data_IF_996120559581
#
_entry.id   IF_996120559581
#
_cell.length_a   1.000
_cell.length_b   1.000
_cell.length_c   1.000
_cell.angle_alpha   90.00
_cell.angle_beta   90.00
_cell.angle_gamma   90.00
#
_symmetry.space_group_name_H-M   'P 1'
#
loop_
_entity.id
_entity.type
_entity.pdbx_description
1 polymer ?
#
# COMPACT_ATOMS: atom_id res chain seq x y z
N UNK A 1 17.22 10.88 0.23
CA UNK A 1 16.32 10.07 1.96
C UNK A 1 15.32 9.92 1.39
N UNK A 2 15.48 9.43 0.49
CA UNK A 2 13.30 9.38 -0.24
C UNK A 2 12.86 7.77 0.61
N UNK A 3 13.59 6.45 0.21
CA UNK A 3 13.43 4.88 0.32
C UNK A 3 12.74 4.65 1.68
N UNK A 4 13.50 4.91 2.64
CA UNK A 4 13.98 4.97 4.68
C UNK A 4 12.94 5.42 4.88
N UNK A 5 12.36 6.74 4.59
CA UNK A 5 11.24 7.94 5.10
C UNK A 5 9.85 7.08 4.39
N UNK A 6 9.92 6.68 3.09
CA UNK A 6 8.68 6.31 2.81
C UNK A 6 8.02 4.83 3.28
N UNK A 7 9.00 4.26 3.23
CA UNK A 7 8.74 2.80 3.90
C UNK A 7 8.83 2.90 5.57
N UNK A 8 9.07 3.68 6.40
CA UNK A 8 8.64 3.91 7.52
C UNK A 8 7.06 4.89 7.64
N UNK A 9 6.92 5.32 7.13
CA UNK A 9 5.70 6.13 6.46
C UNK A 9 4.66 5.42 6.46
N UNK A 10 4.70 4.18 5.65
CA UNK A 10 3.75 3.18 5.42
C UNK A 10 3.77 1.79 6.44
N UNK A 11 5.06 1.63 6.82
CA UNK A 11 4.79 0.89 8.45
C UNK A 11 4.10 1.52 9.60
N UNK A 12 4.18 3.13 9.56
CA UNK A 12 3.25 4.00 10.35
C UNK A 12 1.81 4.03 10.44
N UNK A 13 1.57 3.57 8.78
CA UNK A 13 -0.33 3.97 8.81
C UNK A 13 -0.75 2.10 8.67
N UNK A 14 0.02 1.42 8.30
CA UNK A 14 -0.54 0.09 8.86
C UNK A 14 -0.24 -0.38 9.74
N UNK A 15 0.26 0.41 10.92
CA UNK A 15 0.11 0.04 13.11
C UNK A 15 -0.52 1.08 12.94
N UNK A 16 -1.30 2.36 12.62
CA UNK A 16 -2.26 3.15 12.99
C UNK A 16 -3.45 2.37 12.56
N UNK A 17 -3.66 1.70 11.03
CA UNK A 17 -4.62 1.05 10.58
C UNK A 17 -5.14 0.09 11.57
N UNK A 18 -4.26 -1.02 11.85
CA UNK A 18 -4.16 -1.72 13.04
C UNK A 18 -4.53 -1.55 14.09
N UNK A 19 -4.36 -0.07 15.04
CA UNK A 19 -4.62 -0.29 16.41
C UNK A 19 -5.85 0.50 15.78
N UNK A 20 -6.47 1.38 14.99
CA UNK A 20 -8.21 1.54 14.90
C UNK A 20 -8.74 0.22 14.77
N UNK A 21 -8.52 -0.19 13.95
CA UNK A 21 -9.29 -2.10 14.27
C UNK A 21 -8.93 -2.38 15.64
N UNK A 22 -8.28 -2.35 16.00
CA UNK A 22 -8.14 -3.43 17.44
C UNK A 22 -8.92 -2.34 18.36
N UNK A 23 -8.60 -1.32 18.14
CA UNK A 23 -9.32 -0.03 19.60
C UNK A 23 -11.19 0.35 19.01
N UNK A 24 -11.54 0.18 17.96
CA UNK A 24 -12.96 0.18 17.24
C UNK A 24 -13.27 -1.01 17.86
N UNK A 25 -12.65 -1.93 17.26
CA UNK A 25 -13.74 -3.54 18.08
C UNK A 25 -13.92 -3.42 19.47
N UNK A 26 -12.60 -2.92 20.33
CA UNK A 26 -12.63 -3.11 21.50
C UNK A 26 -13.60 -1.89 22.36
N UNK A 27 -13.87 -0.80 21.78
CA UNK A 27 -14.34 0.03 22.11
C UNK A 27 -15.99 -0.21 21.46
N UNK A 28 -16.25 -1.00 20.73
CA UNK A 28 -17.49 -1.19 19.99
C UNK A 28 -17.86 0.06 18.84
N UNK A 29 -17.08 0.76 18.79
CA UNK A 29 -17.10 1.84 17.49
C UNK A 29 -16.66 0.98 16.21
N UNK A 30 -17.94 0.87 15.12
CA UNK A 30 -17.87 0.14 14.13
C UNK A 30 -17.43 1.50 13.20
N UNK A 31 -17.18 2.78 13.33
CA UNK A 31 -16.45 4.00 12.72
C UNK A 31 -14.82 3.32 12.18
N UNK A 32 -14.51 3.44 13.73
CA UNK A 32 -13.06 3.00 13.97
C UNK A 32 -12.81 1.70 13.51
N UNK A 33 -13.44 0.80 13.46
CA UNK A 33 -12.75 -1.01 12.80
C UNK A 33 -12.91 -0.30 11.33
N UNK A 34 -14.12 -0.23 11.13
CA UNK A 34 -14.21 0.00 9.13
C UNK A 34 -13.17 1.11 8.66
N UNK A 35 -12.51 2.40 9.53
CA UNK A 35 -11.73 3.11 8.90
C UNK A 35 -10.08 2.04 8.79
N UNK A 36 -10.12 1.56 10.37
CA UNK A 36 -8.74 0.52 9.91
C UNK A 36 -8.84 -0.39 8.68
N UNK A 37 -9.86 -1.33 8.53
CA UNK A 37 -9.97 -2.17 7.55
C UNK A 37 -10.11 -1.63 5.97
N UNK A 38 -10.24 -0.39 6.08
CA UNK A 38 -10.36 0.39 4.83
C UNK A 38 -9.37 1.16 4.35
N UNK A 39 -8.39 1.99 5.44
CA UNK A 39 -7.34 2.11 4.98
C UNK A 39 -6.01 0.84 4.75
N UNK A 40 -6.31 -0.37 5.56
CA UNK A 40 -5.35 -1.48 5.17
C UNK A 40 -5.92 -1.78 3.54
N UNK A 41 -6.97 -1.97 3.54
CA UNK A 41 -7.68 -2.38 1.96
C UNK A 41 -7.39 -1.38 0.87
N UNK A 42 -7.10 -0.27 1.09
CA UNK A 42 -6.99 0.41 0.30
C UNK A 42 -5.32 0.11 -0.17
N UNK A 43 -4.21 0.39 0.90
CA UNK A 43 -3.24 0.01 0.73
C UNK A 43 -2.45 -0.95 0.07
N UNK A 44 -2.87 -2.39 0.18
CA UNK A 44 -3.08 -3.23 -0.19
C UNK A 44 -3.07 -2.88 -1.60
N UNK A 45 -4.46 -2.72 -1.94
CA UNK A 45 -4.61 -2.32 -3.50
C UNK A 45 -3.84 -1.56 -4.14
N UNK A 46 -3.39 -0.18 -4.03
CA UNK A 46 -2.39 0.14 -4.45
C UNK A 46 -1.07 0.13 -4.58
N UNK A 47 -0.73 -1.47 -3.11
CA UNK A 47 0.42 -1.84 -3.70
C UNK A 47 0.74 -2.85 -4.49
N UNK A 48 -0.43 -3.32 -4.96
CA UNK A 48 -0.37 -4.58 -5.67
C UNK A 48 -0.69 -4.09 -6.91
N UNK A 49 -1.30 -2.79 -6.66
CA UNK A 49 -1.32 -2.02 -9.04
C UNK A 49 -0.12 -1.15 -8.91
N UNK A 50 0.66 -0.71 -8.14
CA UNK A 50 1.66 -0.04 -8.18
C UNK A 50 2.74 -1.34 -8.78
N UNK A 51 2.61 -2.63 -7.79
CA UNK A 51 3.93 -3.62 -8.59
C UNK A 51 3.53 -3.80 -9.67
N UNK A 52 1.92 -4.08 -9.61
CA UNK A 52 1.58 -4.93 -11.14
C UNK A 52 2.29 -3.36 -12.35
N UNK A 53 1.81 -2.04 -12.53
CA UNK A 53 2.14 -1.49 -12.88
C UNK A 53 3.77 -1.35 -13.63
N UNK A 54 4.85 -1.07 -11.88
CA UNK A 54 6.26 -1.52 -12.51
C UNK A 54 6.74 -2.54 -12.95
N UNK A 55 6.31 -3.76 -13.08
CA UNK A 55 6.57 -4.83 -13.31
C UNK A 55 5.91 -4.70 -15.14
N UNK A 56 5.01 -4.72 -15.85
CA UNK A 56 4.74 -3.84 -16.80
C UNK A 56 5.57 -2.80 -17.64
N UNK A 57 5.85 -1.84 -16.76
CA UNK A 57 6.48 -0.82 -17.65
C UNK A 57 8.03 -1.48 -17.67
N UNK A 58 8.58 -2.51 -16.79
CA UNK A 58 10.15 -2.95 -16.78
C UNK A 58 9.53 -4.05 -18.00
N UNK A 59 8.91 -4.29 -18.44
CA UNK A 59 8.34 -5.34 -19.39
C UNK A 59 8.35 -4.83 -20.83
N UNK A 60 7.83 -3.48 -20.69
CA UNK A 60 7.48 -3.21 -22.05
C UNK A 60 8.94 -1.98 -22.12
N UNK A 61 9.61 -2.07 -21.16
CA UNK A 61 11.24 -0.90 -21.77
C UNK A 61 12.33 -1.66 -22.20
N UNK A 62 12.15 -3.25 -21.59
CA UNK A 62 12.60 -4.34 -22.50
C UNK A 62 12.55 -4.85 -23.70
N UNK A 63 11.02 -4.86 -23.73
CA UNK A 63 10.50 -5.33 -25.08
C UNK A 63 10.81 -3.85 -26.22
N UNK A 64 11.21 -2.61 -25.91
CA UNK A 64 11.24 -1.81 -26.63
C UNK A 64 12.76 -1.18 -26.87
N UNK A 65 13.50 -1.68 -25.83
CA UNK A 65 15.16 -1.57 -25.95
C UNK A 65 15.72 -2.36 -27.23
N UNK A 66 14.78 -4.12 -26.82
CA UNK A 66 15.53 -4.75 -28.21
C UNK A 66 14.58 -4.64 -29.08
N UNK A 67 13.80 -3.62 -29.61
CA UNK A 67 13.18 -3.46 -30.68
C UNK A 67 13.79 -2.27 -31.43
N UNK A 68 14.60 -0.97 -30.20
CA UNK A 68 15.31 -0.20 -31.03
C UNK A 68 16.51 -0.11 -31.35
N UNK A 69 17.28 -1.50 -31.12
CA UNK A 69 18.44 -2.12 -31.55
C UNK A 69 18.54 -1.95 -33.20
#
# INVERSE_FOLDING_TARGET
MSDASDRMKHKAEEAVGAAKEKTGAAAGNERLENEGRGDQAESQAKQGVDKAKDRIAEGVDKVKGAFKR
#
